data_IF_592843230302
#
_entry.id   IF_592843230302
#
_cell.length_a   1.000
_cell.length_b   1.000
_cell.length_c   1.000
_cell.angle_alpha   90.00
_cell.angle_beta   90.00
_cell.angle_gamma   90.00
#
_symmetry.space_group_name_H-M   'P 1'
#
loop_
_entity.id
_entity.type
_entity.pdbx_description
1 polymer ?
#
# COMPACT_ATOMS: atom_id res chain seq x y z
N UNK A 1 -39.24 20.15 -29.89
CA UNK A 1 -38.94 21.40 -29.12
C UNK A 1 -39.17 21.03 -27.49
N UNK A 2 -38.04 21.14 -27.28
CA UNK A 2 -37.40 21.01 -25.71
C UNK A 2 -39.16 20.96 -24.43
N UNK A 3 -38.89 20.06 -23.64
CA UNK A 3 -39.57 19.53 -22.76
C UNK A 3 -38.92 20.04 -21.34
N UNK A 4 -40.59 20.75 -20.48
CA UNK A 4 -40.74 21.47 -19.37
C UNK A 4 -39.38 21.16 -18.38
N UNK A 5 -38.65 19.89 -18.64
CA UNK A 5 -37.63 19.42 -17.74
C UNK A 5 -35.93 19.93 -18.37
N UNK A 6 -35.98 20.52 -19.45
CA UNK A 6 -34.70 21.01 -19.95
C UNK A 6 -34.29 21.59 -19.30
N UNK A 7 -32.60 22.28 -18.43
CA UNK A 7 -32.40 22.86 -17.57
C UNK A 7 -31.69 24.21 -18.82
N UNK A 8 -32.57 24.19 -20.16
CA UNK A 8 -31.54 25.63 -20.71
C UNK A 8 -32.37 26.69 -20.86
N UNK A 9 -31.88 27.92 -20.04
CA UNK A 9 -32.60 29.21 -20.25
C UNK A 9 -33.00 29.58 -21.61
N UNK A 10 -34.50 30.09 -21.60
CA UNK A 10 -35.10 30.40 -23.36
C UNK A 10 -34.73 31.87 -23.37
N UNK A 11 -33.99 32.30 -24.44
CA UNK A 11 -33.29 32.89 -25.21
C UNK A 11 -32.11 33.35 -25.87
N UNK A 12 -31.71 34.27 -25.85
CA UNK A 12 -30.36 34.53 -26.73
C UNK A 12 -29.14 33.72 -25.86
N UNK A 13 -29.13 33.62 -24.64
CA UNK A 13 -28.44 32.26 -24.06
C UNK A 13 -28.33 31.39 -23.93
N UNK A 14 -29.43 30.61 -24.82
CA UNK A 14 -29.74 29.33 -25.22
C UNK A 14 -28.28 28.93 -25.88
N UNK A 15 -28.37 29.51 -26.68
CA UNK A 15 -27.21 29.21 -27.73
C UNK A 15 -25.54 29.34 -27.32
N UNK A 16 -25.19 30.06 -26.51
CA UNK A 16 -24.10 30.02 -25.78
C UNK A 16 -23.70 28.40 -24.70
N UNK A 17 -25.20 28.37 -23.93
CA UNK A 17 -25.32 27.17 -22.62
C UNK A 17 -25.43 26.27 -23.66
N UNK A 18 -26.24 26.01 -24.86
CA UNK A 18 -26.28 24.81 -25.56
C UNK A 18 -24.84 24.33 -25.94
N UNK A 19 -23.63 25.37 -26.32
CA UNK A 19 -22.67 25.03 -26.85
C UNK A 19 -21.84 24.66 -25.94
N UNK A 20 -21.76 25.49 -24.58
CA UNK A 20 -21.25 24.74 -23.68
C UNK A 20 -21.60 23.22 -23.44
N UNK A 21 -22.25 22.69 -23.01
CA UNK A 21 -23.57 21.29 -22.78
C UNK A 21 -22.54 20.51 -23.76
N UNK A 22 -23.06 20.87 -25.13
CA UNK A 22 -22.36 19.88 -26.09
C UNK A 22 -21.02 19.78 -25.81
N UNK A 23 -20.37 20.75 -25.71
CA UNK A 23 -18.85 20.55 -25.55
C UNK A 23 -18.25 19.65 -24.36
N UNK A 24 -18.90 19.70 -23.21
CA UNK A 24 -18.88 18.81 -22.44
C UNK A 24 -19.42 17.61 -22.63
N UNK A 25 -20.35 17.71 -23.07
CA UNK A 25 -20.54 15.92 -23.43
C UNK A 25 -19.89 15.52 -24.20
N UNK A 26 -19.15 15.96 -25.35
CA UNK A 26 -18.36 15.65 -26.45
C UNK A 26 -17.18 15.26 -25.70
N UNK A 27 -16.54 15.93 -24.53
CA UNK A 27 -15.16 15.93 -23.99
C UNK A 27 -15.59 14.69 -22.96
N UNK A 28 -16.36 14.59 -22.09
CA UNK A 28 -16.99 13.18 -21.61
C UNK A 28 -16.53 12.40 -22.23
N UNK A 29 -17.34 12.28 -23.47
CA UNK A 29 -17.69 10.65 -24.27
C UNK A 29 -16.07 10.33 -25.03
N UNK A 30 -15.07 11.39 -25.22
CA UNK A 30 -14.01 11.13 -25.51
C UNK A 30 -13.09 10.32 -24.79
N UNK A 31 -13.12 10.91 -22.99
CA UNK A 31 -12.62 10.45 -22.05
C UNK A 31 -13.11 8.99 -21.42
N UNK A 32 -13.90 8.81 -21.88
CA UNK A 32 -15.17 6.92 -21.78
C UNK A 32 -14.05 6.33 -22.84
N UNK A 33 -13.81 7.19 -23.91
CA UNK A 33 -13.61 6.51 -25.24
C UNK A 33 -11.90 6.01 -25.09
N UNK A 34 -10.85 7.13 -24.46
CA UNK A 34 -9.72 6.82 -24.43
C UNK A 34 -9.94 5.97 -22.91
N UNK A 35 -10.51 6.23 -21.94
CA UNK A 35 -10.34 4.96 -20.86
C UNK A 35 -10.50 3.50 -21.03
N UNK A 36 -11.66 3.44 -21.97
CA UNK A 36 -11.91 1.74 -22.65
C UNK A 36 -10.90 1.44 -23.50
N UNK A 37 -10.22 2.16 -24.51
CA UNK A 37 -9.45 1.43 -25.50
C UNK A 37 -7.93 1.11 -24.68
N UNK A 38 -8.06 1.97 -23.60
CA UNK A 38 -6.84 1.78 -22.67
C UNK A 38 -6.94 0.71 -21.65
N UNK A 39 -8.08 0.46 -20.96
CA UNK A 39 -8.23 -0.66 -20.50
C UNK A 39 -8.44 -1.85 -21.60
N UNK A 40 -8.50 -2.26 -22.64
CA UNK A 40 -8.33 -2.85 -23.80
C UNK A 40 -7.13 -3.02 -23.72
N UNK A 41 -6.05 -2.63 -23.97
CA UNK A 41 -4.62 -2.51 -24.65
C UNK A 41 -4.26 -2.79 -23.11
N UNK A 42 -4.20 -2.88 -22.03
CA UNK A 42 -3.80 -3.64 -20.72
C UNK A 42 -4.48 -4.97 -20.55
N UNK A 43 -6.08 -4.98 -21.20
CA UNK A 43 -6.33 -6.54 -20.97
C UNK A 43 -5.26 -7.49 -22.07
N UNK A 44 -5.10 -6.81 -23.04
CA UNK A 44 -4.71 -7.52 -23.84
C UNK A 44 -2.92 -7.66 -23.70
N UNK A 45 -2.67 -7.07 -23.16
CA UNK A 45 -0.84 -6.92 -22.58
C UNK A 45 -0.70 -8.19 -21.51
N UNK A 46 -1.67 -8.44 -20.40
CA UNK A 46 -2.04 -9.15 -19.04
C UNK A 46 -2.50 -10.37 -19.97
N UNK A 47 -3.13 -10.81 -21.01
CA UNK A 47 -3.75 -11.88 -21.35
C UNK A 47 -1.82 -12.22 -21.92
N UNK A 48 -1.19 -13.30 -21.22
CA UNK A 48 -0.19 -14.49 -21.47
C UNK A 48 -1.43 -15.56 -22.61
N UNK A 49 -0.93 -15.79 -23.60
CA UNK A 49 -1.78 -16.76 -24.16
C UNK A 49 -1.37 -18.14 -22.93
N UNK A 50 -2.31 -19.03 -23.63
CA UNK A 50 -2.20 -20.04 -22.51
C UNK A 50 -1.03 -21.07 -23.27
N UNK A 51 -0.55 -21.08 -24.41
CA UNK A 51 0.64 -21.46 -25.59
C UNK A 51 1.80 -20.71 -24.67
N UNK A 52 1.67 -19.73 -24.18
CA UNK A 52 3.23 -18.68 -23.67
C UNK A 52 3.10 -19.29 -22.28
N UNK A 53 2.32 -20.33 -21.76
CA UNK A 53 2.82 -20.38 -20.31
C UNK A 53 3.59 -21.97 -20.69
N UNK A 54 4.49 -21.97 -20.68
CA UNK A 54 5.58 -22.98 -20.25
C UNK A 54 5.88 -23.84 -18.87
N UNK A 55 5.16 -24.66 -18.95
CA UNK A 55 5.24 -25.92 -18.01
C UNK A 55 6.52 -25.90 -17.44
N UNK A 56 6.59 -25.38 -16.15
CA UNK A 56 8.11 -25.60 -15.38
C UNK A 56 8.39 -26.72 -15.61
N UNK A 57 10.15 -27.02 -15.15
CA UNK A 57 11.00 -28.06 -15.49
C UNK A 57 10.04 -29.50 -14.99
N UNK A 58 10.28 -30.81 -15.80
CA UNK A 58 9.72 -32.36 -14.76
C UNK A 58 10.80 -31.57 -13.76
N UNK A 59 10.17 -31.83 -12.42
CA UNK A 59 10.90 -31.94 -10.92
C UNK A 59 11.07 -30.59 -10.62
N UNK A 60 10.60 -29.31 -11.18
CA UNK A 60 10.45 -28.27 -10.28
C UNK A 60 9.85 -28.29 -8.87
N UNK A 61 10.23 -28.10 -7.80
CA UNK A 61 9.87 -28.00 -6.77
C UNK A 61 9.77 -26.19 -6.28
N UNK A 62 8.89 -25.43 -6.25
CA UNK A 62 8.41 -24.09 -6.47
C UNK A 62 9.51 -23.96 -5.20
N UNK A 63 10.25 -22.57 -5.05
CA UNK A 63 10.45 -22.33 -3.91
C UNK A 63 9.11 -21.96 -2.74
N UNK A 64 9.97 -22.28 -1.40
CA UNK A 64 8.86 -22.03 -0.19
C UNK A 64 8.85 -20.62 -0.03
N UNK A 65 7.90 -20.17 -1.15
CA UNK A 65 7.57 -18.73 -0.54
C UNK A 65 6.90 -18.45 0.47
N UNK A 66 7.22 -18.09 1.58
CA UNK A 66 6.87 -17.38 3.09
C UNK A 66 6.57 -18.58 4.01
N UNK A 67 7.01 -20.21 3.74
CA UNK A 67 7.41 -20.81 4.78
C UNK A 67 8.45 -21.50 4.80
N UNK A 68 9.56 -21.27 5.30
CA UNK A 68 11.02 -21.73 4.96
C UNK A 68 11.36 -22.91 6.16
N UNK A 69 10.90 -23.77 5.94
CA UNK A 69 11.15 -25.05 6.70
C UNK A 69 12.57 -25.15 7.41
N UNK A 70 12.83 -24.96 8.94
CA UNK A 70 13.86 -24.26 9.40
C UNK A 70 14.72 -25.68 8.78
N UNK A 71 15.86 -25.53 8.51
CA UNK A 71 17.16 -26.36 7.51
C UNK A 71 17.71 -26.35 9.36
N UNK A 72 17.62 -27.63 9.20
CA UNK A 72 18.31 -28.45 10.26
C UNK A 72 19.56 -28.55 10.22
N UNK A 73 20.31 -28.12 10.72
CA UNK A 73 22.10 -28.46 10.27
C UNK A 73 22.95 -27.71 9.42
N UNK A 74 23.92 -26.80 9.93
CA UNK A 74 24.98 -26.89 9.61
C UNK A 74 25.42 -25.89 8.27
N UNK A 75 24.74 -24.43 7.98
CA UNK A 75 25.19 -23.31 6.94
C UNK A 75 24.88 -22.03 7.68
N UNK A 76 26.73 -21.54 8.02
CA UNK A 76 26.42 -20.04 8.82
C UNK A 76 26.40 -19.33 7.74
N UNK A 77 25.31 -18.71 7.03
CA UNK A 77 25.17 -17.39 6.22
C UNK A 77 24.04 -17.81 5.03
N UNK A 78 23.19 -18.98 5.05
CA UNK A 78 21.96 -19.15 3.86
C UNK A 78 20.70 -18.02 4.61
N UNK A 79 20.40 -17.87 5.83
CA UNK A 79 19.16 -17.26 6.07
C UNK A 79 18.75 -16.17 6.16
N UNK A 80 19.43 -15.26 5.11
CA UNK A 80 18.44 -14.03 4.96
C UNK A 80 17.80 -14.62 3.54
N UNK A 81 18.60 -15.06 2.31
CA UNK A 81 17.86 -15.54 0.89
C UNK A 81 16.52 -16.00 1.03
N UNK A 82 16.29 -16.81 2.31
CA UNK A 82 14.52 -17.35 1.96
C UNK A 82 14.13 -16.44 2.77
N UNK A 83 13.86 -15.87 3.30
CA UNK A 83 13.24 -15.15 4.37
C UNK A 83 11.47 -14.41 3.95
N UNK A 84 10.19 -14.89 3.72
CA UNK A 84 9.47 -14.33 2.96
C UNK A 84 9.38 -12.80 3.55
N UNK A 85 8.13 -12.00 2.95
CA UNK A 85 7.96 -10.91 3.28
C UNK A 85 7.47 -10.82 4.34
N UNK A 86 6.41 -11.90 4.62
CA UNK A 86 5.85 -12.01 5.70
C UNK A 86 6.62 -12.04 7.12
N UNK A 87 7.68 -12.94 6.73
CA UNK A 87 8.71 -13.05 8.00
C UNK A 87 9.18 -11.84 8.12
N UNK A 88 9.61 -11.37 7.16
CA UNK A 88 10.54 -10.22 7.63
C UNK A 88 9.98 -8.77 8.13
N UNK A 89 8.49 -8.37 8.03
CA UNK A 89 7.76 -7.73 8.33
C UNK A 89 6.91 -8.07 10.05
N UNK A 90 7.05 -9.09 10.10
CA UNK A 90 7.23 -9.71 11.87
C UNK A 90 8.66 -9.70 12.06
N UNK A 91 9.83 -9.56 11.86
CA UNK A 91 10.57 -9.52 12.25
C UNK A 91 10.83 -8.04 12.61
N UNK A 92 10.68 -7.10 12.22
CA UNK A 92 10.84 -5.68 12.04
C UNK A 92 10.01 -5.15 12.80
N UNK A 93 8.30 -5.37 12.95
CA UNK A 93 7.66 -4.96 14.08
C UNK A 93 8.05 -5.73 15.20
N UNK A 94 8.58 -7.25 15.63
CA UNK A 94 9.37 -7.09 16.70
C UNK A 94 10.48 -6.75 17.28
N UNK A 95 11.44 -6.41 16.21
CA UNK A 95 12.80 -5.24 16.87
C UNK A 95 12.05 -3.88 17.18
N UNK A 96 11.16 -3.24 16.50
CA UNK A 96 10.06 -2.29 16.93
C UNK A 96 9.73 -2.20 18.30
N UNK A 97 8.91 -3.03 18.39
CA UNK A 97 8.35 -3.91 19.51
C UNK A 97 9.39 -3.59 21.03
N UNK A 98 10.29 -4.61 20.77
CA UNK A 98 11.56 -4.55 21.72
C UNK A 98 12.31 -3.06 21.99
N UNK A 99 12.55 -2.16 20.71
CA UNK A 99 13.28 -1.04 21.09
C UNK A 99 11.67 -0.21 22.23
N UNK A 100 10.55 -0.32 22.09
CA UNK A 100 9.79 0.56 22.60
C UNK A 100 9.87 -0.04 24.10
N UNK A 101 9.71 -1.57 24.26
CA UNK A 101 9.61 -1.83 25.60
C UNK A 101 11.19 -1.65 26.80
N UNK A 102 12.05 -1.76 25.86
CA UNK A 102 13.39 -1.01 26.52
C UNK A 102 13.66 0.50 26.86
N UNK A 103 12.92 1.49 26.10
CA UNK A 103 12.87 2.88 26.25
C UNK A 103 12.04 2.72 27.47
N UNK A 104 10.86 2.34 26.96
CA UNK A 104 10.29 2.41 28.47
C UNK A 104 10.23 2.19 29.70
N UNK A 105 11.47 1.03 29.62
CA UNK A 105 12.03 0.57 30.71
C UNK A 105 12.89 1.35 31.61
N UNK A 106 13.89 1.42 30.95
CA UNK A 106 14.78 3.16 30.59
C UNK A 106 14.38 4.53 31.71
N UNK A 107 13.18 4.46 30.84
CA UNK A 107 12.42 5.80 31.72
C UNK A 107 11.79 5.60 32.58
N UNK A 108 11.05 4.47 33.57
CA UNK A 108 10.83 3.98 34.56
C UNK A 108 12.15 4.05 35.53
N UNK A 109 13.45 3.34 35.13
CA UNK A 109 14.69 3.24 35.95
C UNK A 109 15.27 4.94 35.86
N UNK A 110 14.85 5.67 35.25
CA UNK A 110 15.34 7.20 35.06
C UNK A 110 14.43 8.19 36.24
N UNK A 111 13.30 7.53 36.11
CA UNK A 111 12.40 7.89 37.45
C UNK A 111 12.52 7.41 38.36
N UNK A 112 12.77 5.99 38.80
CA UNK A 112 13.02 5.92 40.33
C UNK A 112 14.65 6.33 40.99
N UNK A 113 15.40 6.63 40.54
CA UNK A 113 16.41 7.59 40.70
C UNK A 113 16.76 8.72 41.02
N UNK A 114 15.51 9.70 40.58
CA UNK A 114 15.14 10.90 41.12
C UNK A 114 14.59 11.52 42.15
N UNK A 115 13.67 10.71 42.32
CA UNK A 115 13.00 10.49 44.15
C UNK A 115 14.16 11.37 45.15
N UNK A 116 14.98 10.43 45.24
CA UNK A 116 16.44 10.55 46.68
C UNK A 116 16.89 11.51 46.64
N UNK A 117 17.20 12.31 45.31
CA UNK A 117 17.88 13.46 45.32
C UNK A 117 17.32 14.80 45.56
N UNK A 118 15.91 15.05 45.51
CA UNK A 118 15.09 16.20 45.73
C UNK A 118 14.90 16.22 47.57
N UNK A 119 14.79 14.97 48.06
CA UNK A 119 14.25 15.26 49.63
C UNK A 119 15.14 15.45 50.73
N UNK A 120 16.51 14.96 50.19
CA UNK A 120 17.84 15.36 50.81
C UNK A 120 18.37 17.08 51.12
N UNK A 121 17.43 17.92 50.28
CA UNK A 121 17.78 19.10 50.46
C UNK A 121 16.93 20.20 51.52
N UNK A 122 15.85 19.44 51.63
CA UNK A 122 14.46 20.32 52.10
C UNK A 122 14.62 20.20 54.06
N UNK A 123 15.89 19.26 54.44
CA UNK A 123 15.89 19.14 56.03
C UNK A 123 16.60 19.76 56.28
N UNK A 124 17.03 20.74 55.93
CA UNK A 124 17.88 21.71 56.57
C UNK A 124 17.80 23.24 56.24
N UNK A 125 16.74 23.54 57.36
CA UNK A 125 16.66 24.85 58.02
C UNK A 125 16.29 24.76 59.56
#
# INVERSE_FOLDING_TARGET
>A
TDGPEDNLPQGEERSEQFVLEVSEYFERLDAIQVAIRSSLAHMRQSRIAPSAINAPPLGAIPPSLGVGLPVTEDTTGANEANRGLQEERVDRDAWVGILDALTRLQAAKEQEVQPEAHQAMDTRK
#
